data_IF_990952779234
#
_entry.id   IF_990952779234
#
_cell.length_a   1.000
_cell.length_b   1.000
_cell.length_c   1.000
_cell.angle_alpha   90.00
_cell.angle_beta   90.00
_cell.angle_gamma   90.00
#
_symmetry.space_group_name_H-M   'P 1'
#
loop_
_entity.id
_entity.type
_entity.pdbx_description
1 polymer ?
#
# COMPACT_ATOMS: atom_id res chain seq x y z
N UNK A 1 21.91 5.23 -4.54
CA UNK A 1 20.94 4.32 -5.19
C UNK A 1 20.26 4.47 -6.71
N UNK A 2 20.31 6.59 -7.02
CA UNK A 2 20.04 6.70 -7.96
C UNK A 2 20.49 6.46 -9.76
N UNK A 3 21.09 5.51 -9.50
CA UNK A 3 21.78 4.06 -10.77
C UNK A 3 20.91 2.72 -11.11
N UNK A 4 20.38 2.46 -10.29
CA UNK A 4 19.46 1.28 -10.09
C UNK A 4 17.93 1.16 -10.32
N UNK A 5 17.28 0.01 -10.89
CA UNK A 5 15.95 0.05 -11.23
C UNK A 5 15.42 -0.92 -10.58
N UNK A 6 16.22 -1.45 -9.42
CA UNK A 6 15.68 -2.75 -9.23
C UNK A 6 15.10 -2.28 -7.55
N UNK A 7 14.03 -3.49 -7.60
CA UNK A 7 12.95 -2.98 -6.16
C UNK A 7 14.03 -3.37 -4.70
N UNK A 8 13.92 -2.51 -4.11
CA UNK A 8 14.77 -2.28 -2.59
C UNK A 8 13.90 -3.20 -1.68
N UNK A 9 12.94 -3.61 -1.33
CA UNK A 9 12.33 -4.21 -0.94
C UNK A 9 12.49 -5.45 -0.91
N UNK A 10 12.42 -6.36 -0.07
CA UNK A 10 12.73 -8.09 -0.29
C UNK A 10 11.18 -8.60 -0.96
N UNK A 11 11.02 -8.67 -1.93
CA UNK A 11 9.85 -9.80 -2.68
C UNK A 11 8.75 -10.30 -1.65
N UNK A 12 9.52 -11.19 -1.17
CA UNK A 12 8.88 -11.98 0.01
C UNK A 12 8.11 -11.48 0.83
N UNK A 13 8.51 -10.57 1.68
CA UNK A 13 8.39 -9.55 3.30
C UNK A 13 7.19 -9.12 2.28
N UNK A 14 7.32 -8.00 1.22
CA UNK A 14 6.04 -7.35 0.70
C UNK A 14 4.80 -7.98 0.18
N UNK A 15 5.38 -8.91 -0.39
CA UNK A 15 4.18 -10.71 -0.50
C UNK A 15 3.30 -10.71 0.87
N UNK A 16 4.22 -10.93 1.83
CA UNK A 16 3.30 -11.12 3.36
C UNK A 16 2.42 -10.18 3.81
N UNK A 17 2.99 -8.83 3.65
CA UNK A 17 2.93 -8.00 4.05
C UNK A 17 1.37 -7.37 3.39
N UNK A 18 1.10 -7.86 1.92
CA UNK A 18 -0.54 -7.48 1.32
C UNK A 18 -0.91 -8.81 1.68
N UNK A 19 -0.52 -10.37 1.76
CA UNK A 19 -1.07 -10.88 2.55
C UNK A 19 -2.32 -10.36 3.69
N UNK A 20 -1.58 -9.90 4.44
CA UNK A 20 -1.85 -9.90 5.99
C UNK A 20 -3.32 -8.59 5.84
N UNK A 21 -2.49 -7.37 5.00
CA UNK A 21 -3.55 -6.74 5.04
C UNK A 21 -4.93 -6.78 4.07
N UNK A 22 -5.01 -8.10 3.00
CA UNK A 22 -5.73 -8.27 2.67
C UNK A 22 -6.59 -9.05 3.34
N UNK A 23 -6.25 -9.74 4.34
CA UNK A 23 -7.01 -10.14 5.41
C UNK A 23 -8.16 -9.70 6.30
N UNK A 24 -6.70 -8.35 6.45
CA UNK A 24 -7.57 -7.24 7.22
C UNK A 24 -9.08 -6.72 6.94
N UNK A 25 -8.70 -6.42 5.49
CA UNK A 25 -9.56 -5.90 5.07
C UNK A 25 -10.89 -6.95 4.78
N UNK A 26 -10.72 -8.19 4.59
CA UNK A 26 -11.85 -8.80 4.00
C UNK A 26 -12.83 -8.91 5.70
N UNK A 27 -12.08 -8.92 7.04
CA UNK A 27 -11.98 -9.08 8.64
C UNK A 27 -13.47 -7.94 8.49
N UNK A 28 -12.71 -6.80 8.02
CA UNK A 28 -13.22 -5.46 8.05
C UNK A 28 -14.63 -5.34 7.00
N UNK A 29 -14.22 -6.34 6.52
CA UNK A 29 -15.81 -6.05 5.31
C UNK A 29 -17.05 -6.98 5.37
N UNK A 30 -16.65 -8.12 6.30
CA UNK A 30 -17.61 -9.29 6.87
C UNK A 30 -18.42 -8.38 8.29
N UNK A 31 -17.57 -7.46 8.57
CA UNK A 31 -18.36 -6.65 10.07
C UNK A 31 -19.30 -5.76 9.63
N UNK A 32 -19.13 -5.31 7.88
CA UNK A 32 -20.16 -3.99 7.58
C UNK A 32 -21.27 -4.75 6.31
N UNK A 33 -21.16 -5.82 6.67
CA UNK A 33 -22.34 -6.97 6.18
C UNK A 33 -22.87 -6.60 4.97
N UNK A 34 -21.73 -5.80 3.81
CA UNK A 34 -21.48 -5.83 2.18
C UNK A 34 -21.02 -7.45 1.79
N UNK A 35 -21.35 -8.40 2.05
CA UNK A 35 -20.74 -9.71 1.45
C UNK A 35 -21.79 -10.39 0.39
N UNK A 36 -21.98 -9.04 -0.86
CA UNK A 36 -22.84 -9.97 -2.50
C UNK A 36 -22.05 -11.50 -2.64
N UNK A 37 -20.42 -11.70 -2.22
CA UNK A 37 -19.99 -12.74 -2.70
C UNK A 37 -19.88 -14.00 -1.86
N UNK A 38 -21.03 -14.30 -1.39
CA UNK A 38 -20.99 -15.79 -0.03
C UNK A 38 -21.59 -16.61 -0.95
N UNK A 39 -20.58 -17.49 -1.75
CA UNK A 39 -21.44 -19.18 -1.35
C UNK A 39 -21.69 -19.45 -2.98
N UNK A 40 -21.17 -19.87 -3.78
CA UNK A 40 -20.87 -21.63 -4.23
C UNK A 40 -19.83 -22.06 -4.78
N UNK A 41 -19.42 -22.63 -3.65
CA UNK A 41 -18.18 -23.76 -3.62
C UNK A 41 -18.57 -24.67 -2.59
N UNK A 42 -20.13 -25.48 -2.30
CA UNK A 42 -19.71 -26.36 -1.04
C UNK A 42 -19.18 -27.54 -1.94
N UNK A 43 -17.71 -28.08 -2.44
CA UNK A 43 -17.23 -29.69 -2.66
C UNK A 43 -17.84 -30.38 -1.18
N UNK A 44 -18.55 -31.13 -0.76
CA UNK A 44 -18.47 -32.01 0.05
C UNK A 44 -17.01 -32.77 0.02
N UNK A 45 -16.13 -32.18 0.88
CA UNK A 45 -15.15 -33.03 1.17
C UNK A 45 -14.44 -32.57 2.57
N UNK A 46 -14.13 -33.95 3.57
CA UNK A 46 -14.65 -33.66 5.11
C UNK A 46 -13.57 -32.40 5.29
N UNK A 47 -13.66 -32.22 6.91
CA UNK A 47 -13.19 -30.96 7.69
C UNK A 47 -12.08 -31.08 8.11
N UNK A 48 -10.62 -31.52 7.09
CA UNK A 48 -9.54 -31.58 7.71
C UNK A 48 -9.29 -30.26 8.80
N UNK A 49 -8.92 -30.17 10.12
CA UNK A 49 -8.83 -29.37 10.64
C UNK A 49 -7.63 -28.74 10.60
N UNK A 50 -6.54 -29.29 10.33
CA UNK A 50 -4.70 -28.45 9.25
C UNK A 50 -5.47 -27.58 8.44
N UNK A 51 -6.88 -27.91 7.07
CA UNK A 51 -6.67 -26.91 6.54
C UNK A 51 -7.29 -25.23 6.53
N UNK A 52 -7.07 -25.12 7.66
CA UNK A 52 -7.77 -23.42 8.43
C UNK A 52 -7.07 -22.73 8.09
N UNK A 53 -5.81 -22.71 7.89
CA UNK A 53 -4.99 -21.69 7.07
C UNK A 53 -5.26 -21.17 5.67
N UNK A 54 -5.32 -21.84 4.82
CA UNK A 54 -5.79 -21.48 3.53
C UNK A 54 -6.97 -21.41 2.65
N UNK A 55 -8.11 -21.12 3.45
CA UNK A 55 -9.86 -21.49 2.28
C UNK A 55 -10.20 -20.12 1.99
N UNK A 56 -9.21 -18.95 2.35
CA UNK A 56 -9.76 -17.39 2.12
C UNK A 56 -8.36 -16.55 1.80
N UNK A 57 -7.19 -17.26 0.71
CA UNK A 57 -6.33 -16.57 0.73
C UNK A 57 -6.30 -16.30 -0.55
N UNK A 58 -6.87 -14.74 -0.91
CA UNK A 58 -7.02 -13.82 -2.34
C UNK A 58 -5.38 -14.37 -2.95
N UNK A 59 -5.58 -14.41 -4.34
CA UNK A 59 -4.35 -15.60 -5.24
C UNK A 59 -4.24 -13.67 -6.15
N UNK A 60 -3.34 -13.21 -5.87
CA UNK A 60 -2.96 -11.96 -6.73
C UNK A 60 -1.94 -12.78 -8.19
N UNK A 61 -1.89 -11.92 -9.12
CA UNK A 61 -1.08 -12.26 -10.23
C UNK A 61 0.18 -12.11 -9.87
N UNK A 62 1.00 -12.43 -10.63
CA UNK A 62 2.65 -11.66 -10.25
C UNK A 62 3.43 -10.56 -10.58
N UNK A 63 1.70 -10.73 -11.81
CA UNK A 63 1.76 -8.28 -12.06
C UNK A 63 1.75 -8.21 -11.57
N UNK A 64 0.70 -8.13 -11.19
CA UNK A 64 0.08 -7.21 -10.29
C UNK A 64 0.39 -6.89 -8.94
N UNK A 65 0.93 -7.78 -8.50
CA UNK A 65 1.90 -7.65 -6.90
C UNK A 65 3.09 -6.76 -7.34
N UNK A 66 3.88 -7.28 -8.43
CA UNK A 66 5.13 -6.87 -8.83
C UNK A 66 4.44 -5.26 -9.39
N UNK A 67 3.43 -4.27 -10.10
CA UNK A 67 3.08 -3.28 -10.31
C UNK A 67 2.38 -2.62 -8.67
N UNK A 68 2.05 -3.09 -8.18
CA UNK A 68 1.88 -2.68 -6.58
C UNK A 68 3.20 -2.34 -5.60
N UNK A 69 3.65 -3.64 -5.68
CA UNK A 69 5.58 -3.17 -5.02
C UNK A 69 6.09 -2.08 -6.07
N UNK A 70 6.15 -2.17 -7.34
CA UNK A 70 7.32 -0.59 -8.06
C UNK A 70 6.17 1.00 -7.74
N UNK A 71 5.06 0.98 -7.38
CA UNK A 71 4.38 1.65 -7.30
C UNK A 71 4.43 2.01 -5.53
N UNK A 72 4.88 1.24 -4.77
CA UNK A 72 5.11 1.31 -3.28
C UNK A 72 6.18 2.06 -3.08
N UNK A 73 7.12 0.99 -3.85
CA UNK A 73 8.59 1.94 -3.72
C UNK A 73 8.93 3.40 -4.17
N UNK A 74 8.05 3.05 -5.66
CA UNK A 74 8.57 5.03 -6.11
C UNK A 74 7.50 6.14 -5.29
N UNK A 75 6.45 5.42 -4.44
CA UNK A 75 5.98 6.30 -3.63
C UNK A 75 6.86 6.65 -2.63
N UNK A 76 7.50 5.74 -1.87
CA UNK A 76 8.46 6.07 -0.60
C UNK A 76 9.37 6.52 -1.09
N UNK A 77 10.28 6.33 -2.40
CA UNK A 77 11.56 7.34 -3.01
C UNK A 77 10.93 8.89 -3.34
N UNK A 78 9.61 8.97 -3.76
CA UNK A 78 9.11 10.03 -4.08
C UNK A 78 9.41 10.96 -2.49
N UNK A 79 8.71 10.44 -1.34
CA UNK A 79 8.29 11.15 -0.21
C UNK A 79 9.87 11.31 0.83
N UNK A 80 10.76 10.53 0.42
CA UNK A 80 12.19 10.23 1.66
C UNK A 80 13.50 11.25 0.21
N UNK A 81 13.84 10.71 -0.61
CA UNK A 81 15.06 11.36 -1.30
C UNK A 81 14.89 12.45 -2.03
N UNK A 82 14.30 13.01 -3.26
CA UNK A 82 14.67 13.42 -4.46
C UNK A 82 13.39 14.71 -4.82
N UNK A 83 12.38 14.20 -4.68
CA UNK A 83 11.56 15.02 -5.65
C UNK A 83 10.29 15.61 -5.21
N UNK A 84 9.33 15.07 -3.84
CA UNK A 84 9.03 16.45 -3.44
C UNK A 84 8.75 16.33 -1.83
N UNK A 85 9.17 17.63 -1.04
CA UNK A 85 9.04 17.60 0.23
C UNK A 85 10.01 17.28 1.53
N UNK A 86 10.43 16.06 1.36
CA UNK A 86 10.73 15.58 2.69
C UNK A 86 12.10 16.11 3.26
N UNK A 87 13.28 16.21 2.55
CA UNK A 87 14.34 16.59 2.87
C UNK A 87 14.26 17.97 2.30
N UNK A 88 13.88 18.71 1.74
CA UNK A 88 13.93 19.86 1.31
C UNK A 88 12.68 20.54 2.57
N UNK A 89 11.91 20.29 3.17
CA UNK A 89 11.68 20.71 4.91
C UNK A 89 12.58 20.43 5.64
N UNK A 90 13.69 19.41 5.88
CA UNK A 90 14.24 19.64 6.41
C UNK A 90 15.91 20.83 6.22
N UNK A 91 15.62 20.65 4.92
CA UNK A 91 16.83 21.73 4.75
C UNK A 91 16.38 23.51 4.73
N UNK A 92 14.62 23.37 4.58
CA UNK A 92 14.19 24.74 4.77
C UNK A 92 14.20 24.95 6.02
N UNK A 93 14.87 24.29 6.88
CA UNK A 93 15.00 24.53 8.46
C UNK A 93 16.33 24.49 8.64
N UNK A 94 17.38 24.80 7.80
CA UNK A 94 18.60 24.25 8.17
C UNK A 94 19.23 23.05 8.78
N UNK A 95 18.55 21.73 8.41
CA UNK A 95 18.93 20.57 8.73
C UNK A 95 19.22 19.86 7.51
N UNK A 96 19.91 18.77 7.91
CA UNK A 96 20.10 17.75 7.12
C UNK A 96 19.46 16.30 7.49
N UNK A 97 19.45 16.17 8.20
CA UNK A 97 19.06 14.87 9.32
C UNK A 97 17.08 15.17 9.24
N UNK A 98 16.44 14.00 8.32
CA UNK A 98 15.12 13.98 8.54
C UNK A 98 14.78 13.80 9.84
N UNK A 99 13.57 14.42 9.75
CA UNK A 99 12.69 14.24 11.64
C UNK A 99 11.27 14.15 10.86
N UNK A 100 10.36 13.25 12.03
CA UNK A 100 9.06 13.08 11.79
C UNK A 100 8.11 14.42 11.52
N UNK A 101 8.53 15.39 11.90
CA UNK A 101 7.79 16.74 11.76
C UNK A 101 7.90 17.33 10.28
N UNK A 102 8.51 16.57 9.52
CA UNK A 102 9.38 17.00 8.03
C UNK A 102 8.19 16.10 7.09
N UNK A 103 7.91 14.73 7.77
CA UNK A 103 7.46 13.89 6.95
C UNK A 103 5.80 14.12 7.19
N UNK A 104 5.46 14.57 8.53
CA UNK A 104 3.77 15.40 8.89
C UNK A 104 3.80 16.32 7.88
N UNK A 105 4.64 17.26 8.13
CA UNK A 105 4.55 18.88 6.80
C UNK A 105 4.20 17.89 5.24
N UNK A 106 5.16 17.32 5.00
CA UNK A 106 4.79 16.53 3.65
C UNK A 106 3.74 16.18 3.65
N UNK A 107 3.02 15.13 4.35
CA UNK A 107 1.79 14.49 4.30
C UNK A 107 0.61 15.03 4.05
N UNK A 108 0.91 16.64 5.21
CA UNK A 108 -0.23 17.54 5.01
C UNK A 108 -0.16 18.30 3.74
N UNK A 109 0.71 18.95 3.51
CA UNK A 109 0.73 19.71 1.83
C UNK A 109 0.59 18.77 0.67
N UNK A 110 0.98 17.56 0.87
CA UNK A 110 0.42 16.37 -0.30
C UNK A 110 -1.11 16.48 -0.29
N UNK A 111 -2.09 16.36 0.75
CA UNK A 111 -3.15 16.08 1.17
C UNK A 111 -3.95 17.27 0.43
N UNK A 112 -3.71 18.60 0.60
CA UNK A 112 -3.68 19.82 0.20
C UNK A 112 -3.89 19.69 -1.92
N UNK A 113 -2.37 19.19 -2.19
CA UNK A 113 -2.15 19.09 -3.75
C UNK A 113 -3.75 17.83 -4.20
N UNK A 114 -3.70 16.43 -3.30
CA UNK A 114 -4.58 15.86 -4.11
C UNK A 114 -5.76 16.24 -4.01
N UNK A 115 -6.64 17.24 -3.20
CA UNK A 115 -7.62 17.64 -3.03
C UNK A 115 -7.70 19.02 -3.97
N UNK A 116 -6.76 19.57 -4.59
CA UNK A 116 -6.68 20.74 -5.17
C UNK A 116 -6.84 20.02 -6.55
N UNK A 117 -6.62 19.19 -6.99
CA UNK A 117 -6.92 18.12 -8.46
C UNK A 117 -8.47 17.80 -8.71
N UNK A 118 -9.09 17.71 -7.88
CA UNK A 118 -10.44 16.80 -7.75
C UNK A 118 -11.36 18.38 -7.84
N UNK A 119 -11.34 19.59 -7.91
CA UNK A 119 -12.20 20.46 -8.92
C UNK A 119 -12.76 20.12 -9.86
N UNK A 120 -13.47 19.93 -10.60
CA UNK A 120 -13.97 20.05 -11.99
C UNK A 120 -13.79 21.64 -12.54
N UNK A 121 -13.49 21.48 -13.63
CA UNK A 121 -13.10 22.87 -14.48
C UNK A 121 -15.19 23.86 -14.24
N UNK A 122 -14.89 25.16 -14.16
CA UNK A 122 -15.79 25.30 -14.62
C UNK A 122 -16.43 25.17 -15.68
N UNK A 123 -17.78 24.89 -16.08
CA UNK A 123 -18.32 24.94 -17.50
C UNK A 123 -18.67 26.73 -18.77
#
# INVERSE_FOLDING_TARGET
MQNSTHLLIPKLSFQLLVKDILKEMEAKEEERGTSSYKGELHTNLPEDPDLGRNRFAVRMETNALLALHEAAEMYLVGILEEKQDGNLCAVHNKRVTLMPRDMSLVGRLRRVKIQADKEPAPQ
#
